data_IF_376227791729
#
_entry.id   IF_376227791729
#
_cell.length_a   1.000
_cell.length_b   1.000
_cell.length_c   1.000
_cell.angle_alpha   90.00
_cell.angle_beta   90.00
_cell.angle_gamma   90.00
#
_symmetry.space_group_name_H-M   'P 1'
#
loop_
_entity.id
_entity.type
_entity.pdbx_description
1 polymer ?
#
# COMPACT_ATOMS: atom_id res chain seq x y z
N UNK A 1 -13.52 8.07 22.42
CA UNK A 1 -11.89 9.01 22.83
C UNK A 1 -11.19 8.25 21.18
N UNK A 2 -10.50 9.56 20.80
CA UNK A 2 -10.03 8.93 19.46
C UNK A 2 -8.62 8.64 19.85
N UNK A 3 -7.80 7.53 19.40
CA UNK A 3 -6.63 6.86 19.65
C UNK A 3 -5.85 7.45 18.47
N UNK A 4 -4.34 7.92 18.27
CA UNK A 4 -3.55 8.24 17.59
C UNK A 4 -1.98 7.41 18.02
N UNK A 5 -1.70 6.78 17.06
CA UNK A 5 -0.62 5.53 17.23
C UNK A 5 0.42 4.92 16.50
N UNK A 6 1.59 5.86 16.55
CA UNK A 6 2.78 5.13 15.93
C UNK A 6 3.49 4.10 16.22
N UNK A 7 3.70 2.51 16.27
CA UNK A 7 3.64 1.70 17.10
C UNK A 7 4.69 1.39 16.69
N UNK A 8 5.29 1.24 15.00
CA UNK A 8 6.30 1.22 14.53
C UNK A 8 8.03 2.51 14.41
N UNK A 9 9.12 1.36 15.52
CA UNK A 9 10.01 3.26 14.98
C UNK A 9 10.49 3.18 13.36
N UNK A 10 10.49 4.11 13.00
CA UNK A 10 11.18 3.97 11.66
C UNK A 10 12.13 4.88 11.77
N UNK A 11 12.78 4.60 10.58
CA UNK A 11 14.60 4.80 9.67
C UNK A 11 13.98 5.42 8.70
N UNK A 12 14.52 6.70 8.48
CA UNK A 12 14.58 6.77 6.68
C UNK A 12 15.36 7.38 6.28
N UNK A 13 15.68 7.41 4.59
CA UNK A 13 16.83 8.22 4.44
C UNK A 13 17.88 7.22 3.77
N UNK A 14 19.13 7.75 3.11
CA UNK A 14 19.69 7.23 2.41
C UNK A 14 20.95 6.76 3.72
N UNK A 15 21.12 5.25 3.85
CA UNK A 15 21.70 4.63 4.58
C UNK A 15 21.50 4.06 5.71
N UNK A 16 19.86 4.46 6.08
CA UNK A 16 19.04 3.89 7.05
C UNK A 16 19.23 2.48 7.22
N UNK A 17 19.40 1.98 6.32
CA UNK A 17 20.04 0.33 6.58
C UNK A 17 21.12 0.20 8.23
N UNK A 18 21.72 1.49 8.54
CA UNK A 18 22.61 1.28 9.31
C UNK A 18 22.27 1.05 10.64
N UNK A 19 20.72 1.16 11.01
CA UNK A 19 20.68 0.82 11.91
C UNK A 19 20.08 -0.96 11.90
N UNK A 20 20.30 -1.49 11.63
CA UNK A 20 20.51 -2.58 11.82
C UNK A 20 22.36 -3.35 12.26
N UNK A 21 22.90 -1.99 12.56
CA UNK A 21 23.96 -2.67 13.07
C UNK A 21 24.01 -3.24 14.62
N UNK A 22 22.85 -2.27 15.28
CA UNK A 22 22.43 -3.10 16.46
C UNK A 22 22.42 -4.62 17.15
N UNK A 23 21.98 -5.31 15.84
CA UNK A 23 21.58 -6.51 16.39
C UNK A 23 23.12 -7.33 16.05
N UNK A 24 23.47 -7.85 17.14
CA UNK A 24 24.94 -8.69 16.49
C UNK A 24 24.83 -9.87 17.59
N UNK A 25 25.63 -10.92 17.62
CA UNK A 25 25.12 -12.32 17.87
C UNK A 25 23.66 -12.92 17.78
N UNK A 26 22.74 -12.29 16.71
CA UNK A 26 21.76 -12.90 16.65
C UNK A 26 21.30 -13.90 15.41
N UNK A 27 20.23 -14.95 15.44
CA UNK A 27 19.55 -15.11 14.38
C UNK A 27 19.29 -14.50 13.54
N UNK A 28 18.99 -14.38 12.51
CA UNK A 28 18.48 -13.03 11.46
C UNK A 28 17.65 -14.06 10.17
N UNK A 29 16.32 -14.48 10.48
CA UNK A 29 15.87 -14.63 9.46
C UNK A 29 15.31 -13.19 8.27
N UNK A 30 15.69 -13.43 7.12
CA UNK A 30 15.06 -12.99 6.13
C UNK A 30 13.72 -13.55 5.46
N UNK A 31 12.67 -12.76 4.93
CA UNK A 31 11.45 -13.50 4.22
C UNK A 31 11.02 -12.05 3.31
N UNK A 32 11.37 -12.94 2.24
CA UNK A 32 11.30 -12.20 0.88
C UNK A 32 10.86 -13.05 -0.22
N UNK A 33 10.60 -12.31 -1.20
CA UNK A 33 10.47 -13.16 -2.93
C UNK A 33 11.91 -13.78 -3.31
N UNK A 34 11.24 -14.95 -4.20
CA UNK A 34 12.40 -15.26 -5.04
C UNK A 34 13.16 -14.16 -6.31
N UNK A 35 12.57 -13.55 -6.29
CA UNK A 35 13.37 -12.65 -7.41
C UNK A 35 14.48 -11.63 -6.62
N UNK A 36 13.85 -11.31 -5.77
CA UNK A 36 14.86 -10.58 -4.50
C UNK A 36 16.06 -11.70 -3.92
N UNK A 37 15.53 -12.74 -3.15
CA UNK A 37 16.80 -13.72 -3.34
C UNK A 37 17.85 -13.96 -4.07
N UNK A 38 17.65 -13.71 -5.40
CA UNK A 38 18.90 -13.67 -6.45
C UNK A 38 18.95 -12.57 -6.78
N UNK A 39 18.54 -11.15 -6.15
CA UNK A 39 18.85 -9.70 -6.23
C UNK A 39 19.81 -9.04 -5.57
N UNK A 40 21.07 -8.18 -6.29
CA UNK A 40 21.79 -7.75 -5.50
C UNK A 40 21.18 -6.61 -4.34
N UNK A 41 20.13 -6.47 -4.25
CA UNK A 41 19.83 -5.71 -3.48
C UNK A 41 19.35 -6.77 -2.02
N UNK A 42 19.64 -8.18 -1.95
CA UNK A 42 19.96 -8.93 -0.85
C UNK A 42 21.13 -8.89 -0.11
N UNK A 43 22.24 -8.38 -1.26
CA UNK A 43 23.73 -8.64 -0.60
C UNK A 43 23.63 -7.47 0.20
N UNK A 44 22.91 -6.30 -0.39
CA UNK A 44 22.82 -4.49 -0.01
C UNK A 44 22.63 -5.11 2.00
N UNK A 45 21.22 -5.94 1.78
CA UNK A 45 20.82 -5.91 3.02
C UNK A 45 21.61 -6.58 3.77
N UNK A 46 22.09 -7.78 3.49
CA UNK A 46 23.54 -8.98 4.38
C UNK A 46 24.85 -7.94 4.90
N UNK A 47 25.29 -7.27 3.66
CA UNK A 47 26.23 -6.42 4.04
C UNK A 47 25.73 -5.08 5.33
N UNK A 48 25.04 -4.57 5.07
CA UNK A 48 24.48 -3.67 6.35
C UNK A 48 24.02 -4.90 7.56
N UNK A 49 24.53 -5.83 7.70
CA UNK A 49 24.50 -6.63 8.79
C UNK A 49 25.69 -7.22 9.78
N UNK A 50 26.07 -7.05 10.79
CA UNK A 50 27.49 -7.60 11.48
C UNK A 50 27.11 -8.97 11.32
N UNK A 51 28.79 -9.19 10.99
CA UNK A 51 29.50 -10.61 10.65
C UNK A 51 29.05 -11.61 11.35
N UNK A 52 29.10 -11.34 12.94
CA UNK A 52 28.51 -12.25 13.41
C UNK A 52 27.09 -12.89 13.80
N UNK A 53 25.97 -11.75 13.21
CA UNK A 53 25.00 -12.95 13.01
C UNK A 53 25.02 -14.23 12.03
N UNK A 54 24.20 -15.37 12.43
CA UNK A 54 23.87 -16.43 11.65
C UNK A 54 22.72 -15.67 10.66
N UNK A 55 22.43 -16.09 9.13
CA UNK A 55 21.48 -15.42 8.64
C UNK A 55 20.67 -16.92 7.72
N UNK A 56 19.35 -16.63 7.64
CA UNK A 56 18.57 -17.49 7.51
C UNK A 56 17.88 -16.64 6.46
N UNK A 57 17.58 -17.61 5.15
CA UNK A 57 16.35 -16.87 4.20
C UNK A 57 15.42 -17.62 3.83
N UNK A 58 14.13 -17.05 3.82
CA UNK A 58 13.47 -17.93 3.45
C UNK A 58 12.21 -16.96 1.91
N UNK A 59 12.38 -17.60 0.77
CA UNK A 59 12.65 -17.18 -0.43
C UNK A 59 11.10 -16.99 -0.75
N UNK A 60 10.08 -18.29 -0.54
CA UNK A 60 9.05 -19.03 -1.49
C UNK A 60 7.71 -17.68 -1.38
N UNK A 61 8.19 -16.66 -1.14
CA UNK A 61 6.89 -15.65 -1.32
C UNK A 61 6.30 -15.72 -2.37
N UNK A 62 5.23 -15.46 -2.79
CA UNK A 62 4.46 -15.24 -3.73
C UNK A 62 3.51 -14.06 -3.78
N UNK A 63 3.19 -13.25 -4.60
CA UNK A 63 2.67 -12.48 -4.91
C UNK A 63 1.27 -13.07 -4.27
N UNK A 64 0.43 -12.26 -3.66
CA UNK A 64 -0.57 -12.67 -2.62
C UNK A 64 -0.51 -13.70 -1.96
N UNK A 65 0.31 -13.75 -0.61
CA UNK A 65 0.30 -14.60 0.07
C UNK A 65 -0.64 -15.35 0.30
N UNK A 66 -0.33 -17.33 0.21
CA UNK A 66 -1.44 -17.69 0.37
C UNK A 66 -1.29 -18.47 2.01
N UNK A 67 -2.07 -19.29 2.87
CA UNK A 67 -2.36 -19.88 3.87
C UNK A 67 -1.15 -20.67 4.13
N UNK A 68 -1.45 -21.61 2.95
CA UNK A 68 -0.05 -22.49 2.81
C UNK A 68 1.15 -21.80 3.04
N UNK A 69 1.49 -20.91 2.92
CA UNK A 69 2.83 -19.98 2.76
C UNK A 69 3.11 -19.97 4.41
N UNK A 70 1.98 -19.15 4.94
CA UNK A 70 1.94 -18.77 5.91
C UNK A 70 2.21 -19.84 7.26
N UNK A 71 1.31 -21.08 7.17
CA UNK A 71 1.79 -21.88 7.72
C UNK A 71 3.16 -22.56 7.93
N UNK A 72 3.82 -22.77 6.62
CA UNK A 72 5.06 -23.48 6.02
C UNK A 72 6.24 -21.94 6.86
N UNK A 73 5.72 -20.93 7.31
CA UNK A 73 6.33 -19.93 7.61
C UNK A 73 6.24 -20.14 9.23
N UNK A 74 5.05 -20.50 9.71
CA UNK A 74 5.29 -20.85 10.63
C UNK A 74 6.08 -22.14 11.54
N UNK A 75 5.83 -23.23 10.95
CA UNK A 75 6.80 -24.52 10.87
C UNK A 75 7.70 -24.26 10.91
N UNK A 76 8.67 -23.15 9.91
CA UNK A 76 9.90 -23.05 9.69
C UNK A 76 10.52 -22.08 10.80
N UNK A 77 9.70 -21.22 11.82
CA UNK A 77 10.06 -20.45 12.54
C UNK A 77 10.21 -21.21 13.72
N UNK A 78 9.28 -22.48 14.39
CA UNK A 78 9.45 -23.22 15.11
C UNK A 78 10.83 -23.95 15.25
N UNK A 79 11.70 -24.33 13.56
CA UNK A 79 12.28 -25.31 13.33
C UNK A 79 13.77 -24.00 14.04
N UNK A 80 13.84 -23.04 13.32
CA UNK A 80 15.03 -22.02 13.17
C UNK A 80 15.22 -21.08 14.34
N UNK A 81 14.02 -21.06 15.29
CA UNK A 81 14.16 -20.63 16.49
C UNK A 81 15.00 -18.81 16.14
N UNK A 82 14.38 -18.02 15.29
CA UNK A 82 15.43 -16.97 15.27
C UNK A 82 14.93 -15.99 15.82
N UNK A 83 15.95 -14.55 16.78
CA UNK A 83 15.83 -13.53 17.56
C UNK A 83 15.22 -12.54 16.42
N UNK A 84 15.67 -12.27 14.92
CA UNK A 84 14.94 -11.46 14.53
C UNK A 84 14.26 -11.50 13.22
N UNK A 85 12.92 -11.35 12.98
CA UNK A 85 12.26 -11.79 11.09
C UNK A 85 12.99 -10.26 10.45
N UNK A 86 13.25 -10.15 9.28
CA UNK A 86 13.46 -8.97 8.27
C UNK A 86 12.34 -9.36 6.79
N UNK A 87 11.55 -9.18 6.97
CA UNK A 87 10.32 -8.71 6.12
C UNK A 87 10.84 -8.10 5.01
N UNK A 88 11.48 -8.36 4.17
CA UNK A 88 12.19 -7.61 2.83
C UNK A 88 11.52 -7.74 1.10
N UNK A 89 10.61 -6.69 1.07
CA UNK A 89 10.19 -6.79 -0.37
C UNK A 89 8.81 -6.13 -0.57
N UNK A 90 8.17 -6.14 -1.19
CA UNK A 90 6.97 -5.38 -1.51
C UNK A 90 5.67 -6.18 -0.21
N UNK A 91 4.79 -5.64 -0.96
CA UNK A 91 3.52 -5.83 0.28
C UNK A 91 3.27 -6.98 0.25
N UNK A 92 3.27 -8.17 -0.49
CA UNK A 92 3.44 -9.53 -0.12
C UNK A 92 4.50 -10.27 0.89
N UNK A 93 6.01 -9.83 0.73
CA UNK A 93 7.01 -9.99 1.92
C UNK A 93 6.43 -9.34 2.57
N UNK A 94 6.16 -8.09 3.04
CA UNK A 94 5.57 -7.81 4.54
C UNK A 94 4.57 -8.08 4.79
N UNK A 95 3.72 -8.77 4.09
CA UNK A 95 2.25 -9.16 4.52
C UNK A 95 2.54 -10.80 5.35
N UNK A 96 3.28 -11.09 4.28
CA UNK A 96 3.53 -12.51 4.87
C UNK A 96 4.31 -12.69 5.73
N UNK A 97 5.11 -12.24 6.43
CA UNK A 97 6.09 -11.67 7.72
C UNK A 97 5.56 -11.28 8.63
N UNK A 98 4.91 -10.48 8.45
CA UNK A 98 3.60 -9.87 9.83
C UNK A 98 2.85 -10.76 9.93
N UNK A 99 2.44 -11.59 8.87
CA UNK A 99 1.33 -12.86 9.49
C UNK A 99 1.96 -13.87 9.92
N UNK A 100 3.23 -14.35 9.68
CA UNK A 100 4.16 -15.47 10.15
C UNK A 100 4.54 -15.07 11.80
N UNK A 101 4.84 -14.16 11.50
CA UNK A 101 5.78 -13.22 12.95
C UNK A 101 4.08 -13.51 14.53
N UNK A 102 3.14 -12.41 13.81
CA UNK A 102 1.62 -12.52 14.59
C UNK A 102 1.52 -13.69 14.75
N UNK A 103 1.18 -14.56 14.16
CA UNK A 103 0.79 -16.14 14.52
C UNK A 103 1.48 -16.72 15.56
N UNK A 104 3.14 -16.94 14.87
CA UNK A 104 3.69 -17.36 15.81
C UNK A 104 3.91 -16.63 17.06
N UNK A 105 3.28 -15.77 17.54
CA UNK A 105 3.39 -14.76 19.20
C UNK A 105 2.41 -15.58 19.75
N UNK A 106 0.92 -15.76 18.75
CA UNK A 106 -0.01 -16.25 19.08
C UNK A 106 -0.23 -18.11 19.83
N UNK A 107 1.08 -18.21 18.97
CA UNK A 107 1.40 -19.93 19.71
C UNK A 107 2.42 -19.87 20.51
N UNK A 108 3.24 -18.78 21.12
CA UNK A 108 3.47 -18.53 22.39
C UNK A 108 5.24 -18.76 21.49
N UNK A 109 5.79 -18.50 20.03
CA UNK A 109 7.11 -18.25 20.15
C UNK A 109 7.50 -16.30 19.79
N UNK A 110 8.26 -16.34 20.98
CA UNK A 110 9.38 -15.38 20.90
C UNK A 110 9.86 -14.92 20.31
N UNK A 111 9.88 -13.52 19.55
CA UNK A 111 10.20 -12.71 18.49
C UNK A 111 11.00 -11.66 19.28
N UNK A 112 12.02 -11.40 19.09
CA UNK A 112 12.82 -10.14 20.18
C UNK A 112 12.14 -9.20 19.07
N UNK A 113 12.05 -9.06 17.66
CA UNK A 113 12.24 -7.80 17.01
C UNK A 113 11.59 -8.10 15.63
N UNK A 114 10.43 -7.77 14.89
CA UNK A 114 9.98 -7.64 13.62
C UNK A 114 10.57 -6.34 12.86
N UNK A 115 11.07 -6.94 11.34
CA UNK A 115 11.69 -5.45 11.01
C UNK A 115 10.65 -5.39 9.59
N UNK A 116 10.33 -4.43 8.76
CA UNK A 116 9.97 -4.54 7.90
C UNK A 116 11.23 -3.40 7.19
N UNK A 117 11.27 -3.87 5.79
CA UNK A 117 12.28 -3.31 4.94
C UNK A 117 11.46 -3.04 3.26
N UNK A 118 11.15 -1.88 2.88
CA UNK A 118 9.80 -1.82 1.85
C UNK A 118 11.07 -1.80 0.92
N UNK A 119 10.73 -2.71 -0.03
CA UNK A 119 11.47 -2.40 -1.47
C UNK A 119 10.54 -2.14 -3.24
N UNK A 120 9.40 -1.67 -2.33
CA UNK A 120 8.57 -0.77 -2.97
C UNK A 120 8.29 0.07 -2.19
N UNK A 121 7.59 1.36 -3.03
CA UNK A 121 6.93 2.75 -2.71
C UNK A 121 5.36 2.92 -2.91
N UNK A 122 4.51 1.97 -2.24
CA UNK A 122 3.13 1.80 -2.61
C UNK A 122 2.27 1.66 -1.46
N UNK A 123 2.69 0.20 -0.82
CA UNK A 123 1.93 -0.18 0.28
C UNK A 123 1.61 0.35 1.34
N UNK A 124 2.68 0.94 2.22
CA UNK A 124 2.65 1.84 3.18
C UNK A 124 2.60 0.06 4.48
N UNK A 125 2.61 -0.87 3.91
CA UNK A 125 2.66 -2.51 4.88
C UNK A 125 3.31 -2.13 5.40
N UNK A 126 4.48 -1.30 5.61
CA UNK A 126 5.47 -1.53 7.03
C UNK A 126 5.08 -0.96 8.11
N UNK A 127 4.12 0.07 8.08
CA UNK A 127 3.26 0.96 9.25
C UNK A 127 2.00 0.42 9.67
N UNK A 128 1.42 -0.41 9.12
CA UNK A 128 -0.23 -0.93 9.05
C UNK A 128 -0.03 -2.29 9.90
N UNK A 129 -1.49 -1.76 10.91
CA UNK A 129 -1.74 -3.32 11.17
C UNK A 129 -1.96 -4.24 10.57
N UNK A 130 -2.56 -3.90 9.17
CA UNK A 130 -3.27 -4.96 7.89
C UNK A 130 -2.26 -5.96 7.38
N UNK A 131 -2.50 -7.21 6.89
CA UNK A 131 -1.97 -7.92 5.98
C UNK A 131 -3.12 -8.56 5.57
N UNK A 132 -2.67 -9.12 3.93
CA UNK A 132 -3.80 -10.06 3.48
C UNK A 132 -3.20 -10.99 3.03
N UNK A 133 -4.02 -12.49 3.30
CA UNK A 133 -3.30 -13.87 2.89
C UNK A 133 -4.73 -14.37 2.37
N UNK A 134 -4.51 -15.06 1.26
CA UNK A 134 -5.25 -15.63 -0.05
C UNK A 134 -5.14 -17.38 0.37
N UNK A 135 -6.62 -17.55 0.32
CA UNK A 135 -7.24 -18.72 0.00
C UNK A 135 -7.64 -19.44 -1.13
N UNK A 136 -6.46 -20.21 -1.80
CA UNK A 136 -6.55 -20.85 -3.30
C UNK A 136 -8.14 -20.86 -3.42
N UNK A 137 -7.88 -22.25 -2.57
CA UNK A 137 -8.81 -23.42 -2.51
C UNK A 137 -10.05 -22.74 -2.28
N UNK A 138 -10.35 -21.39 -1.95
CA UNK A 138 -12.21 -20.81 -2.01
C UNK A 138 -11.67 -19.56 -2.61
N UNK A 139 -10.97 -19.37 -3.16
CA UNK A 139 -10.59 -17.95 -4.30
C UNK A 139 -10.42 -16.80 -3.24
N UNK A 140 -10.86 -17.06 -2.23
CA UNK A 140 -11.16 -15.52 -1.54
C UNK A 140 -9.36 -14.96 -0.73
N UNK A 141 -9.33 -13.81 -0.64
CA UNK A 141 -8.66 -12.80 0.20
C UNK A 141 -8.67 -12.45 1.50
N UNK A 142 -8.16 -12.55 2.64
CA UNK A 142 -8.68 -12.49 3.83
C UNK A 142 -7.97 -11.10 4.17
N UNK A 143 -8.47 -9.86 4.44
CA UNK A 143 -7.86 -8.68 4.97
C UNK A 143 -7.53 -9.46 6.08
N UNK A 144 -6.78 -9.01 7.61
CA UNK A 144 -6.68 -9.37 8.44
C UNK A 144 -5.95 -8.02 9.45
N UNK A 145 -6.76 -7.78 10.59
CA UNK A 145 -6.34 -6.63 11.13
C UNK A 145 -6.46 -6.58 12.30
N UNK A 146 -5.01 -6.23 13.09
CA UNK A 146 -4.59 -6.54 14.40
C UNK A 146 -3.64 -5.77 15.01
N UNK A 147 -3.50 -4.85 16.02
CA UNK A 147 -2.18 -3.90 16.45
C UNK A 147 -1.18 -5.04 16.64
N UNK A 148 -0.81 -6.29 16.75
CA UNK A 148 -0.09 -6.75 16.62
C UNK A 148 0.75 -7.22 15.87
N UNK A 149 -0.10 -6.64 14.44
CA UNK A 149 0.76 -7.03 12.99
C UNK A 149 1.74 -5.82 12.99
N UNK A 150 1.44 -4.89 13.46
CA UNK A 150 2.57 -3.94 13.39
C UNK A 150 3.96 -4.18 13.26
N UNK A 151 4.99 -3.87 12.49
CA UNK A 151 6.20 -4.46 12.68
C UNK A 151 7.09 -3.33 13.96
N UNK A 152 8.22 -3.71 14.51
CA UNK A 152 8.13 -3.03 15.86
C UNK A 152 9.22 -1.89 14.83
N UNK A 153 10.00 -2.27 13.93
CA UNK A 153 10.69 -1.21 12.93
C UNK A 153 10.79 -1.47 11.98
N UNK A 154 10.75 -0.43 11.34
CA UNK A 154 10.82 0.02 9.80
C UNK A 154 11.47 1.02 9.43
N UNK A 155 12.49 0.35 7.99
CA UNK A 155 13.57 1.16 7.36
C UNK A 155 13.42 1.40 5.99
N UNK A 156 13.36 2.38 5.65
CA UNK A 156 13.10 3.27 4.48
C UNK A 156 14.73 3.40 3.95
N UNK A 157 15.01 2.80 3.32
CA UNK A 157 16.66 3.09 2.44
C UNK A 157 16.11 2.93 0.90
N UNK A 158 16.27 4.45 0.56
CA UNK A 158 15.77 4.88 -1.15
C UNK A 158 16.75 4.13 -1.94
N UNK A 159 17.76 3.47 -1.64
CA UNK A 159 18.81 2.61 -2.63
C UNK A 159 18.21 1.41 -3.21
N UNK A 160 16.66 1.01 -2.25
CA UNK A 160 16.82 -0.39 -2.03
C UNK A 160 15.09 -0.36 -3.32
N UNK A 161 14.95 0.77 -3.65
CA UNK A 161 13.80 1.06 -4.43
C UNK A 161 14.17 1.87 -6.20
N UNK A 162 15.33 2.39 -6.45
CA UNK A 162 16.03 2.84 -7.27
C UNK A 162 15.78 2.38 -8.55
N UNK A 163 15.81 0.79 -8.41
CA UNK A 163 15.78 -0.43 -9.70
C UNK A 163 14.66 -0.60 -9.76
N UNK A 164 13.16 -0.45 -9.37
CA UNK A 164 12.37 -0.05 -9.77
C UNK A 164 11.65 -0.05 -11.00
N UNK A 165 10.92 -1.07 -11.80
CA UNK A 165 10.83 -0.06 -12.90
C UNK A 165 9.62 0.95 -13.07
N UNK A 166 9.07 1.50 -14.18
CA UNK A 166 8.73 2.69 -14.40
C UNK A 166 7.25 2.27 -14.40
N UNK A 167 6.86 1.75 -14.80
CA UNK A 167 5.41 0.43 -14.54
C UNK A 167 5.02 0.77 -13.33
N UNK A 168 5.62 -0.08 -12.69
CA UNK A 168 5.49 -0.36 -10.91
C UNK A 168 5.57 0.79 -10.42
N UNK A 169 6.55 1.55 -10.56
CA UNK A 169 6.48 2.95 -9.57
C UNK A 169 5.56 3.98 -10.31
N UNK A 170 4.64 3.95 -11.08
CA UNK A 170 3.57 4.60 -11.53
C UNK A 170 2.29 4.29 -10.63
N UNK A 171 2.28 2.43 -11.11
CA UNK A 171 1.07 1.86 -9.93
C UNK A 171 1.20 2.16 -8.27
N UNK A 172 2.37 1.61 -8.06
CA UNK A 172 2.65 2.09 -6.48
C UNK A 172 2.47 3.70 -6.54
N UNK A 173 3.00 4.40 -6.95
CA UNK A 173 2.57 5.63 -6.39
C UNK A 173 1.11 6.36 -6.57
N UNK A 174 0.44 5.75 -7.69
CA UNK A 174 -0.49 5.89 -7.89
C UNK A 174 -2.11 5.44 -6.35
N UNK A 175 -1.33 4.18 -6.01
CA UNK A 175 -1.59 3.61 -4.66
C UNK A 175 -1.19 4.39 -3.83
N UNK A 176 -0.55 4.93 -3.41
CA UNK A 176 -0.09 6.32 -2.44
C UNK A 176 -0.82 7.81 -2.59
N UNK A 177 -1.26 7.96 -3.96
CA UNK A 177 -2.03 9.30 -3.82
C UNK A 177 -3.58 8.85 -3.28
N UNK A 178 -3.95 7.24 -3.74
CA UNK A 178 -5.36 7.00 -3.24
C UNK A 178 -5.82 6.65 -2.08
N UNK A 179 -4.47 5.87 -1.14
CA UNK A 179 -4.49 5.79 -0.22
C UNK A 179 -4.78 7.38 0.89
N UNK A 180 -3.81 7.99 0.73
CA UNK A 180 -3.54 9.26 1.09
C UNK A 180 -5.15 10.12 1.21
N UNK A 181 -5.70 10.10 0.03
CA UNK A 181 -7.07 10.98 -0.58
C UNK A 181 -8.20 9.80 0.26
N UNK A 182 -7.80 8.76 0.03
CA UNK A 182 -8.99 7.92 0.55
C UNK A 182 -9.20 8.02 2.20
N UNK A 183 -8.09 7.91 3.20
CA UNK A 183 -7.66 8.06 4.49
C UNK A 183 -7.89 9.69 5.05
N UNK A 184 -8.06 10.93 3.92
CA UNK A 184 -7.95 12.08 4.16
C UNK A 184 -9.86 11.92 3.84
N UNK A 185 -10.53 11.55 3.65
CA UNK A 185 -12.43 11.52 3.09
C UNK A 185 -12.33 10.66 3.97
N UNK A 186 -12.23 9.75 4.97
CA UNK A 186 -12.39 8.63 5.49
C UNK A 186 -13.77 9.24 6.48
N UNK A 187 -14.39 8.60 7.05
CA UNK A 187 -15.36 8.92 8.00
C UNK A 187 -14.72 9.22 9.80
N UNK A 188 -13.24 8.37 9.54
CA UNK A 188 -12.36 8.26 11.14
C UNK A 188 -11.06 9.32 10.73
N UNK A 189 -11.23 10.19 9.29
CA UNK A 189 -9.84 11.03 9.62
C UNK A 189 -10.51 11.93 10.96
N UNK A 190 -8.69 12.57 11.08
CA UNK A 190 -8.77 13.23 12.45
C UNK A 190 -7.10 14.16 11.61
N UNK A 191 -7.20 15.08 12.71
CA UNK A 191 -6.44 16.12 12.46
C UNK A 191 -4.89 16.01 11.80
N UNK A 192 -4.67 14.54 13.06
CA UNK A 192 -3.20 13.62 12.71
C UNK A 192 -2.82 13.10 11.33
N UNK A 193 -4.14 12.61 11.15
CA UNK A 193 -4.44 11.52 9.79
C UNK A 193 -4.06 12.47 8.39
N UNK A 194 -4.76 13.65 9.16
CA UNK A 194 -4.92 14.38 7.92
C UNK A 194 -3.71 15.62 7.48
N UNK A 195 -2.84 15.27 8.83
CA UNK A 195 -1.28 15.75 8.19
C UNK A 195 -0.78 14.98 7.29
N UNK A 196 -0.80 14.19 7.61
CA UNK A 196 -0.36 12.54 6.59
C UNK A 196 -0.26 12.66 5.49
N UNK A 197 -1.74 12.88 5.30
CA UNK A 197 -2.12 12.20 4.09
C UNK A 197 -2.13 13.58 2.86
N UNK A 198 -2.47 14.94 3.18
CA UNK A 198 -1.50 16.27 3.26
C UNK A 198 -0.78 15.91 2.26
N UNK A 199 0.64 16.04 3.08
CA UNK A 199 1.90 15.74 3.02
C UNK A 199 2.47 14.64 2.08
N UNK A 200 1.48 13.11 2.18
CA UNK A 200 1.78 12.41 1.32
C UNK A 200 1.13 12.68 0.01
N UNK A 201 -0.05 13.51 -0.54
CA UNK A 201 -0.28 14.37 -1.70
C UNK A 201 0.78 15.05 -2.25
N UNK A 202 1.02 16.18 -1.08
CA UNK A 202 1.63 17.24 -2.37
C UNK A 202 3.05 16.41 -2.80
N UNK A 203 3.42 15.55 -1.92
CA UNK A 203 4.57 15.06 -2.35
C UNK A 203 4.40 13.61 -3.34
N UNK A 204 3.64 12.96 -3.89
CA UNK A 204 3.12 12.77 -4.96
C UNK A 204 2.62 13.48 -5.93
N UNK A 205 2.31 14.35 -6.36
CA UNK A 205 2.06 14.90 -7.02
C UNK A 205 3.53 15.90 -7.75
N UNK A 206 4.38 16.21 -6.59
CA UNK A 206 5.60 16.69 -6.86
C UNK A 206 6.63 15.92 -7.65
N UNK A 207 6.82 14.64 -6.95
CA UNK A 207 7.64 13.63 -7.28
C UNK A 207 7.58 12.49 -7.96
N UNK A 208 6.33 11.93 -8.01
CA UNK A 208 6.05 10.94 -8.81
C UNK A 208 6.02 10.91 -10.48
N UNK A 209 5.67 12.02 -11.53
CA UNK A 209 5.97 11.93 -12.56
C UNK A 209 7.85 11.79 -12.54
N UNK A 210 8.93 12.57 -12.21
CA UNK A 210 10.00 12.28 -11.48
C UNK A 210 10.48 11.11 -11.31
N UNK A 211 9.77 10.24 -10.39
CA UNK A 211 10.46 9.37 -9.96
C UNK A 211 9.95 7.78 -11.31
N UNK A 212 9.00 8.61 -11.72
CA UNK A 212 8.73 7.45 -13.47
C UNK A 212 10.12 7.76 -14.21
N UNK A 213 9.83 8.87 -14.78
CA UNK A 213 11.03 9.60 -15.72
C UNK A 213 12.10 9.28 -15.50
N UNK A 214 12.62 9.63 -14.52
CA UNK A 214 14.36 9.53 -14.18
C UNK A 214 14.11 8.45 -12.91
N UNK A 215 13.99 7.34 -12.58
CA UNK A 215 13.87 6.37 -11.86
C UNK A 215 15.26 6.49 -11.14
N UNK A 216 16.43 6.82 -11.59
CA UNK A 216 17.51 6.52 -10.96
C UNK A 216 17.73 7.86 -9.73
N UNK A 217 16.87 8.67 -9.89
CA UNK A 217 16.86 10.08 -9.24
C UNK A 217 16.96 9.51 -7.48
N UNK A 218 18.17 9.30 -6.90
CA UNK A 218 17.42 8.75 -5.37
C UNK A 218 16.68 9.67 -4.44
N UNK A 219 16.77 10.95 -4.88
CA UNK A 219 16.46 12.23 -3.98
C UNK A 219 14.59 11.99 -4.27
N UNK A 220 14.28 12.04 -5.64
CA UNK A 220 13.15 11.68 -5.75
C UNK A 220 12.12 9.97 -5.39
N UNK A 221 12.69 9.12 -5.54
CA UNK A 221 12.53 8.05 -5.55
C UNK A 221 12.51 8.34 -3.42
N UNK A 222 13.24 8.66 -2.54
CA UNK A 222 13.22 8.94 -1.46
C UNK A 222 11.86 9.51 -0.70
N UNK A 223 12.03 10.55 -1.62
CA UNK A 223 10.54 11.45 -1.49
C UNK A 223 9.13 10.46 -1.57
N UNK A 224 9.46 9.83 -2.58
CA UNK A 224 8.04 8.98 -3.04
C UNK A 224 8.18 7.79 -1.86
N UNK A 225 9.15 7.37 -1.12
CA UNK A 225 8.79 6.19 -0.47
C UNK A 225 8.72 7.14 0.85
N UNK A 226 9.14 7.73 0.90
CA UNK A 226 8.57 8.23 2.49
C UNK A 226 7.07 8.69 2.59
N UNK A 227 6.39 9.31 1.06
CA UNK A 227 4.96 9.32 0.98
C UNK A 227 4.43 8.25 0.98
N UNK A 228 4.50 6.87 0.60
CA UNK A 228 4.13 6.02 0.51
C UNK A 228 3.87 5.41 2.12
N UNK A 229 4.90 5.49 3.11
CA UNK A 229 4.73 5.21 4.39
C UNK A 229 3.66 6.35 5.19
N UNK A 230 4.10 7.48 5.02
CA UNK A 230 3.11 8.92 5.41
C UNK A 230 1.49 8.58 5.04
N UNK A 231 1.55 7.98 3.32
CA UNK A 231 -0.21 7.71 3.43
C UNK A 231 -0.52 6.31 4.54
N UNK A 232 0.45 5.15 4.65
CA UNK A 232 0.41 4.39 5.15
C UNK A 232 -0.07 4.35 6.79
N UNK A 233 0.49 5.21 7.49
CA UNK A 233 0.20 5.76 8.66
C UNK A 233 -1.15 6.25 8.79
N UNK A 234 -1.24 7.46 7.41
CA UNK A 234 -3.17 8.31 7.50
C UNK A 234 -3.63 6.68 7.51
N UNK A 235 -3.89 5.80 6.69
CA UNK A 235 -4.98 5.06 6.21
C UNK A 235 -4.76 4.02 7.34
N UNK A 236 -3.65 3.55 7.84
CA UNK A 236 -3.87 2.68 9.14
C UNK A 236 -4.96 2.84 9.73
N UNK A 237 -5.10 4.20 10.35
CA UNK A 237 -5.92 4.69 11.67
C UNK A 237 -6.62 5.36 10.95
N UNK A 238 -6.67 5.76 9.91
CA UNK A 238 -7.95 6.12 9.33
C UNK A 238 -9.02 5.66 8.60
N UNK A 239 -8.71 4.41 8.22
CA UNK A 239 -9.17 3.59 6.86
C UNK A 239 -8.75 3.97 5.55
N UNK A 240 -9.64 2.83 4.95
CA UNK A 240 -9.50 3.21 3.28
C UNK A 240 -11.36 3.90 2.77
N UNK A 241 -11.44 3.42 1.34
CA UNK A 241 -12.84 3.72 1.07
C UNK A 241 -13.31 2.49 0.21
N UNK A 242 -14.45 3.10 -0.42
CA UNK A 242 -15.07 2.35 -1.94
C UNK A 242 -13.89 2.28 -2.97
N UNK A 243 -12.58 3.10 -3.24
CA UNK A 243 -11.89 2.75 -3.98
C UNK A 243 -11.48 1.66 -4.47
N UNK A 244 -10.61 1.30 -2.76
CA UNK A 244 -10.13 -0.36 -2.62
C UNK A 244 -10.88 -1.23 -2.94
N UNK A 245 -12.21 -0.82 -2.26
CA UNK A 245 -12.76 -1.78 -1.89
C UNK A 245 -13.37 -2.84 -3.28
N UNK A 246 -13.72 -1.37 -4.19
CA UNK A 246 -14.03 -1.83 -5.47
C UNK A 246 -12.42 -2.63 -6.55
N UNK A 247 -11.49 -1.89 -6.12
CA UNK A 247 -9.98 -2.56 -6.76
C UNK A 247 -9.96 -3.27 -6.53
N UNK A 248 -10.08 -3.80 -5.46
CA UNK A 248 -9.76 -5.48 -5.03
C UNK A 248 -10.34 -6.27 -5.52
N UNK A 249 -11.82 -5.99 -6.22
CA UNK A 249 -12.56 -7.22 -6.97
C UNK A 249 -11.89 -6.96 -8.36
N UNK A 250 -11.48 -5.41 -9.25
CA UNK A 250 -10.83 -5.51 -10.47
C UNK A 250 -9.22 -6.12 -10.67
N UNK A 251 -8.22 -6.10 -8.97
CA UNK A 251 -7.56 -6.94 -9.34
C UNK A 251 -7.58 -8.37 -9.20
N UNK A 252 -8.48 -9.31 -8.31
CA UNK A 252 -9.09 -10.74 -8.10
C UNK A 252 -9.47 -11.45 -9.53
N UNK A 253 -10.12 -10.20 -10.05
CA UNK A 253 -11.11 -11.06 -11.19
C UNK A 253 -10.43 -10.86 -12.70
N UNK A 254 -9.36 -9.84 -12.80
CA UNK A 254 -8.50 -9.56 -13.66
C UNK A 254 -7.07 -9.47 -14.14
N UNK A 255 -6.66 -9.83 -12.63
CA UNK A 255 -5.24 -9.54 -12.23
C UNK A 255 -4.74 -8.50 -12.59
N UNK A 256 -5.15 -7.35 -12.54
CA UNK A 256 -5.19 -5.70 -12.90
C UNK A 256 -3.89 -5.41 -11.73
N UNK A 257 -2.86 -4.77 -11.73
CA UNK A 257 -2.01 -4.46 -10.66
C UNK A 257 -3.11 -3.52 -9.54
N UNK A 258 -2.82 -3.41 -8.68
CA UNK A 258 -3.28 -2.99 -7.53
C UNK A 258 -3.70 -1.39 -7.61
N UNK A 259 -2.20 -0.61 -7.91
CA UNK A 259 -1.90 0.69 -7.79
C UNK A 259 -3.22 1.21 -9.13
N UNK A 260 -2.76 0.30 -10.46
CA UNK A 260 -4.01 0.85 -11.82
C UNK A 260 -5.06 0.35 -11.01
N UNK A 261 -5.36 -0.20 -10.79
CA UNK A 261 -6.76 -0.71 -10.49
C UNK A 261 -7.71 0.65 -9.49
N UNK A 262 -6.70 0.56 -8.44
CA UNK A 262 -6.96 2.48 -8.00
C UNK A 262 -6.76 3.49 -8.55
N UNK A 263 -5.69 3.65 -9.38
CA UNK A 263 -5.66 4.77 -10.40
C UNK A 263 -7.17 4.81 -11.50
N UNK A 264 -7.54 3.47 -11.68
CA UNK A 264 -8.45 4.04 -12.83
C UNK A 264 -9.93 4.34 -12.16
N UNK A 265 -10.26 3.95 -10.88
CA UNK A 265 -11.47 4.62 -10.04
C UNK A 265 -11.27 5.76 -9.62
N UNK A 266 -9.71 6.20 -9.65
CA UNK A 266 -9.68 7.08 -8.18
C UNK A 266 -10.61 8.19 -8.63
N UNK A 267 -10.72 9.32 -9.74
CA UNK A 267 -11.74 9.99 -9.97
C UNK A 267 -12.88 10.21 -10.14
N UNK A 268 -13.39 9.16 -10.34
CA UNK A 268 -15.01 8.57 -10.49
C UNK A 268 -15.54 8.51 -9.11
N UNK A 269 -14.27 7.89 -8.09
CA UNK A 269 -15.20 7.43 -6.93
C UNK A 269 -14.80 8.84 -6.08
N UNK A 270 -13.78 10.06 -6.51
CA UNK A 270 -13.84 11.47 -5.90
C UNK A 270 -14.98 11.39 -6.11
N UNK A 271 -15.51 11.88 -7.70
CA UNK A 271 -17.35 12.55 -8.24
C UNK A 271 -17.82 12.18 -7.08
N UNK A 272 -18.40 10.78 -7.16
CA UNK A 272 -19.14 10.17 -6.63
C UNK A 272 -19.01 10.55 -4.96
N UNK A 273 -18.19 10.10 -4.45
CA UNK A 273 -17.95 10.89 -2.58
C UNK A 273 -18.46 12.22 -2.61
N UNK A 274 -17.97 12.94 -3.49
CA UNK A 274 -18.27 14.42 -3.63
C UNK A 274 -19.87 15.20 -3.63
N UNK A 275 -20.55 13.83 -3.67
CA UNK A 275 -21.95 13.93 -3.77
C UNK A 275 -22.56 14.46 -2.39
N UNK A 276 -21.76 13.94 -1.07
CA UNK A 276 -21.44 14.27 0.19
C UNK A 276 -20.91 15.68 0.87
N UNK A 277 -21.80 16.73 1.45
CA UNK A 277 -21.00 18.17 1.93
C UNK A 277 -19.74 17.74 2.34
N UNK A 278 -19.78 16.60 3.27
CA UNK A 278 -18.31 16.69 3.67
C UNK A 278 -17.52 16.25 3.88
N UNK A 279 -17.49 15.48 2.82
CA UNK A 279 -16.66 14.81 2.00
C UNK A 279 -16.10 15.78 0.06
N UNK A 280 -17.03 16.63 -0.48
CA UNK A 280 -16.85 17.60 -1.34
C UNK A 280 -15.93 18.82 0.01
N UNK A 281 -16.11 19.02 0.35
CA UNK A 281 -15.12 20.10 1.67
C UNK A 281 -13.83 19.98 1.54
N UNK A 282 -13.50 18.53 2.21
CA UNK A 282 -12.64 17.92 2.45
C UNK A 282 -11.50 17.48 0.56
N UNK A 283 -11.91 17.40 -0.15
CA UNK A 283 -11.80 17.22 -1.21
C UNK A 283 -11.30 18.86 -1.78
N UNK A 284 -12.17 19.30 -1.71
CA UNK A 284 -11.60 21.00 -2.11
C UNK A 284 -10.45 21.37 -1.21
N UNK A 285 -10.71 21.30 0.05
CA UNK A 285 -9.46 21.44 0.60
C UNK A 285 -8.07 20.86 0.34
N UNK A 286 -8.29 19.78 0.25
CA UNK A 286 -7.08 19.02 -0.38
C UNK A 286 -6.56 19.49 -1.77
N UNK A 287 -7.53 20.09 -2.24
CA UNK A 287 -6.86 20.84 -3.80
C UNK A 287 -6.28 22.53 -3.36
N UNK A 288 -7.21 23.00 -2.59
CA UNK A 288 -6.25 24.12 -2.46
C UNK A 288 -5.02 24.29 -1.23
N UNK A 289 -4.70 23.18 -0.63
CA UNK A 289 -3.68 22.98 -0.05
C UNK A 289 -2.46 22.59 -0.91
N UNK A 290 -2.25 22.11 -2.14
CA UNK A 290 -1.95 21.24 -2.91
C UNK A 290 -1.60 22.81 -4.18
N UNK A 291 -2.00 23.68 -3.77
CA UNK A 291 -1.93 25.00 -4.71
C UNK A 291 -2.55 24.80 -5.62
N UNK A 292 -3.72 23.97 -6.14
CA UNK A 292 -4.58 23.52 -7.45
C UNK A 292 -5.44 24.41 -7.86
N UNK A 293 -5.76 25.33 -7.11
CA UNK A 293 -6.98 26.38 -7.12
C UNK A 293 -6.47 27.58 -6.35
N UNK A 294 -7.25 28.60 -6.59
CA UNK A 294 -6.93 29.91 -5.73
C UNK A 294 -7.59 29.74 -4.55
N UNK A 295 -7.38 30.04 -3.25
CA UNK A 295 -7.95 30.27 -1.79
C UNK A 295 -9.72 30.25 -1.88
N UNK A 296 -10.37 31.19 -2.94
CA UNK A 296 -11.34 32.08 -3.24
C UNK A 296 -12.39 31.40 -3.87
N UNK A 297 -11.37 30.02 -4.48
CA UNK A 297 -12.42 28.68 -5.22
C UNK A 297 -13.02 28.20 -4.83
N UNK A 298 -14.75 28.46 -5.22
CA UNK A 298 -15.76 27.34 -4.59
C UNK A 298 -15.19 25.87 -4.27
N UNK A 299 -16.18 24.98 -3.71
CA UNK A 299 -15.73 23.40 -3.57
C UNK A 299 -16.02 23.38 -5.03
N UNK A 300 -16.52 22.78 -5.96
CA UNK A 300 -17.00 22.65 -6.83
C UNK A 300 -15.63 22.76 -7.72
N UNK A 301 -15.11 24.22 -8.10
CA UNK A 301 -14.13 24.35 -8.74
C UNK A 301 -12.67 23.62 -8.20
N UNK A 302 -12.63 23.68 -6.72
CA UNK A 302 -11.62 23.17 -6.27
C UNK A 302 -11.44 21.59 -6.51
N UNK A 303 -12.27 20.81 -6.26
CA UNK A 303 -12.68 19.15 -6.72
C UNK A 303 -12.57 19.10 -7.89
N UNK A 304 -13.05 20.15 -9.00
CA UNK A 304 -12.47 19.58 -10.64
C UNK A 304 -11.43 20.00 -10.95
N UNK A 305 -10.34 21.27 -10.28
CA UNK A 305 -9.21 21.28 -10.22
C UNK A 305 -8.45 20.03 -9.64
N UNK A 306 -8.70 19.46 -8.73
CA UNK A 306 -7.87 17.99 -8.32
C UNK A 306 -7.97 16.59 -8.99
N UNK A 307 -9.21 16.81 -9.72
CA UNK A 307 -9.75 15.32 -10.60
C UNK A 307 -8.93 16.12 -12.04
N UNK A 308 -8.43 17.32 -12.77
CA UNK A 308 -7.74 17.58 -13.35
C UNK A 308 -6.54 17.35 -13.14
N UNK A 309 -6.09 17.40 -12.26
CA UNK A 309 -4.15 17.28 -11.89
C UNK A 309 -4.46 15.33 -11.58
N UNK A 310 -4.94 15.00 -11.26
CA UNK A 310 -5.03 13.81 -11.16
C UNK A 310 -4.91 13.07 -12.70
N UNK A 311 -5.60 13.50 -13.51
CA UNK A 311 -6.03 12.78 -14.83
C UNK A 311 -4.43 13.29 -15.24
N UNK A 312 -3.84 14.70 -15.21
CA UNK A 312 -2.36 14.86 -15.95
C UNK A 312 -1.72 13.87 -15.05
N UNK A 313 -1.30 13.58 -14.52
CA UNK A 313 -0.67 12.80 -13.14
C UNK A 313 -0.97 11.30 -13.97
N UNK A 314 -2.17 10.73 -14.41
CA UNK A 314 -2.11 9.50 -14.94
C UNK A 314 -1.40 9.57 -16.60
N UNK A 315 -1.95 10.79 -17.19
CA UNK A 315 -1.18 10.63 -18.36
C UNK A 315 0.12 11.07 -18.16
N UNK A 316 1.08 11.60 -17.21
CA UNK A 316 2.71 11.63 -17.30
C UNK A 316 3.07 10.69 -16.57
N UNK A 317 2.21 9.48 -15.75
CA UNK A 317 3.04 8.72 -15.57
C UNK A 317 2.72 7.42 -16.79
N UNK A 318 1.94 7.72 -17.65
CA UNK A 318 1.86 6.51 -18.97
C UNK A 318 1.36 5.55 -18.29
N UNK A 319 -0.08 5.98 -17.61
CA UNK A 319 -0.85 4.72 -17.16
C UNK A 319 -2.24 4.00 -18.45
N UNK A 320 -2.35 2.99 -18.70
CA UNK A 320 -2.94 2.68 -19.96
C UNK A 320 -4.02 3.12 -18.93
N UNK A 321 -5.31 3.01 -19.94
CA UNK A 321 -6.64 2.91 -20.04
C UNK A 321 -7.43 1.69 -19.35
N UNK A 322 -8.32 1.43 -18.82
CA UNK A 322 -8.91 0.32 -18.28
C UNK A 322 -9.08 -0.91 -19.52
N UNK A 323 -9.36 -0.56 -20.52
CA UNK A 323 -9.30 -1.38 -22.08
C UNK A 323 -8.25 -1.85 -22.51
N UNK A 324 -7.07 -1.18 -22.38
CA UNK A 324 -6.24 -1.55 -22.91
C UNK A 324 -5.70 -2.79 -22.00
N UNK A 325 -5.97 -1.97 -20.27
CA UNK A 325 -5.23 -2.98 -19.48
C UNK A 325 -5.97 -4.12 -19.37
N UNK A 326 -7.27 -4.51 -19.87
CA UNK A 326 -7.96 -5.86 -19.53
C UNK A 326 -7.78 -6.69 -20.95
N UNK A 327 -7.04 -5.93 -22.26
CA UNK A 327 -7.04 -6.90 -23.47
C UNK A 327 -8.52 -7.91 -23.47
N UNK A 328 -8.20 -9.17 -23.63
CA UNK A 328 -9.39 -10.20 -23.87
C UNK A 328 -10.33 -9.91 -23.09
N UNK A 329 -10.03 -9.82 -20.99
CA UNK A 329 -10.74 -9.78 -20.51
C UNK A 329 -12.17 -8.48 -20.30
N UNK A 330 -11.86 -7.86 -21.47
CA UNK A 330 -12.81 -6.98 -21.66
C UNK A 330 -14.15 -7.23 -21.59
N UNK A 331 -14.27 -8.33 -23.07
CA UNK A 331 -15.72 -9.46 -23.11
C UNK A 331 -16.60 -9.61 -22.22
N UNK A 332 -15.73 -10.16 -20.92
CA UNK A 332 -15.95 -10.55 -19.29
C UNK A 332 -16.71 -9.35 -18.88
N UNK A 333 -16.26 -8.51 -18.53
CA UNK A 333 -16.24 -7.55 -17.41
C UNK A 333 -17.65 -7.11 -17.14
N UNK A 334 -18.62 -7.42 -18.23
CA UNK A 334 -20.19 -6.71 -17.57
C UNK A 334 -20.72 -8.43 -17.21
N UNK A 335 -20.04 -9.16 -17.63
CA UNK A 335 -20.76 -10.76 -17.18
C UNK A 335 -20.14 -11.08 -15.70
N UNK A 336 -18.85 -9.94 -15.32
CA UNK A 336 -18.43 -10.06 -13.93
C UNK A 336 -18.66 -8.85 -12.95
N UNK A 337 -18.87 -8.27 -13.40
CA UNK A 337 -19.93 -7.17 -12.52
C UNK A 337 -21.12 -7.32 -11.39
N UNK A 338 -22.15 -8.36 -11.39
CA UNK A 338 -22.48 -8.79 -10.34
C UNK A 338 -21.83 -9.33 -9.19
N UNK A 339 -20.70 -10.38 -9.68
CA UNK A 339 -19.52 -10.83 -8.61
C UNK A 339 -18.90 -9.84 -8.13
N UNK A 340 -18.65 -9.17 -8.76
CA UNK A 340 -17.72 -7.95 -7.92
C UNK A 340 -18.79 -7.38 -7.52
N UNK A 341 -19.69 -6.47 -7.51
CA UNK A 341 -20.45 -5.61 -6.59
C UNK A 341 -21.15 -6.32 -5.40
N UNK A 342 -21.10 -7.41 -5.19
CA UNK A 342 -21.08 -8.22 -4.08
C UNK A 342 -20.35 -8.51 -2.94
N UNK A 343 -18.99 -8.56 -3.73
CA UNK A 343 -17.28 -8.89 -3.07
C UNK A 343 -17.01 -7.58 -2.58
N UNK A 344 -17.27 -6.36 -3.35
CA UNK A 344 -17.30 -4.95 -3.15
C UNK A 344 -18.16 -4.70 -1.87
N UNK A 345 -19.19 -4.83 -1.49
CA UNK A 345 -20.10 -4.91 -0.51
C UNK A 345 -19.44 -5.09 0.81
N UNK A 346 -18.92 -6.52 0.24
CA UNK A 346 -18.51 -6.96 1.96
C UNK A 346 -16.71 -6.99 1.94
N UNK A 347 -16.42 -5.85 1.03
CA UNK A 347 -14.91 -5.49 1.56
C UNK A 347 -14.90 -4.94 2.91
N UNK A 348 -14.20 -4.69 3.70
CA UNK A 348 -14.28 -4.14 5.06
C UNK A 348 -13.39 -2.71 4.75
N UNK A 349 -12.53 -2.35 3.73
CA UNK A 349 -12.37 -1.01 3.26
C UNK A 349 -13.54 0.10 3.09
N UNK A 350 -14.68 -0.66 2.62
CA UNK A 350 -15.90 0.17 2.52
C UNK A 350 -16.30 0.94 3.41
N UNK A 351 -16.41 0.56 4.92
CA UNK A 351 -16.96 0.52 5.85
C UNK A 351 -16.36 1.94 6.48
N UNK A 352 -15.36 2.29 5.98
CA UNK A 352 -15.10 3.92 6.57
C UNK A 352 -15.21 4.68 5.19
N UNK A 353 -15.33 4.06 4.02
CA UNK A 353 -16.10 5.62 3.11
C UNK A 353 -17.34 6.70 3.58
N UNK A 354 -16.64 7.93 3.12
CA UNK A 354 -17.68 9.16 3.64
C UNK A 354 -19.32 8.61 3.09
N UNK A 355 -19.54 8.16 1.96
CA UNK A 355 -20.84 8.23 1.29
C UNK A 355 -21.16 6.49 1.59
N UNK A 356 -22.91 6.24 2.52
CA UNK A 356 -22.79 4.71 2.84
C UNK A 356 -23.32 4.98 0.64
N UNK A 357 -23.06 3.19 0.14
CA UNK A 357 -22.87 2.92 -1.00
C UNK A 357 -23.57 1.80 -0.98
N UNK A 358 -24.82 1.88 -1.93
CA UNK A 358 -25.47 0.67 -2.66
C UNK A 358 -25.10 -0.28 -4.10
N UNK A 359 -25.61 -1.74 -3.84
CA UNK A 359 -24.63 -2.33 -4.76
C UNK A 359 -25.06 -1.58 -5.85
N UNK A 360 -26.28 -0.70 -6.45
CA UNK A 360 -26.64 -0.09 -7.75
C UNK A 360 -25.45 1.13 -8.03
N UNK A 361 -25.23 1.72 -6.65
CA UNK A 361 -24.06 2.91 -7.03
C UNK A 361 -22.78 2.01 -7.59
N UNK A 362 -22.42 0.77 -7.31
CA UNK A 362 -21.21 0.37 -7.26
C UNK A 362 -21.11 -0.39 -8.90
N UNK A 363 -22.41 -0.83 -9.40
CA UNK A 363 -22.52 -1.46 -10.66
C UNK A 363 -21.99 -0.15 -11.41
N UNK A 364 -23.12 1.11 -11.23
CA UNK A 364 -22.94 2.33 -12.10
C UNK A 364 -21.57 2.61 -12.11
N UNK A 365 -20.57 2.66 -11.01
CA UNK A 365 -19.29 3.22 -11.12
C UNK A 365 -18.52 2.60 -11.88
N UNK A 366 -18.35 0.95 -11.76
CA UNK A 366 -17.76 -0.11 -12.72
C UNK A 366 -18.53 0.21 -13.75
N UNK A 367 -19.41 0.37 -14.35
CA UNK A 367 -19.88 0.64 -15.79
C UNK A 367 -19.64 1.81 -16.23
N UNK A 368 -19.58 2.73 -15.60
CA UNK A 368 -18.68 3.81 -15.76
C UNK A 368 -16.70 4.02 -16.64
N UNK A 369 -16.42 2.72 -16.00
CA UNK A 369 -14.75 2.66 -16.23
C UNK A 369 -14.97 1.82 -17.84
N UNK A 370 -16.58 1.35 -18.70
CA UNK A 370 -16.38 0.73 -20.37
C UNK A 370 -16.14 1.94 -21.26
#
# INVERSE_FOLDING_TARGET
MNTFSLQTRLYSGQGSLKALKRFTNKHIWIICDAFLARSPLLDTLRNALPANNRLSVFSDITPDPTIGTVVQGITQMQSLNPDVVIGFGGGSALDAAKAIVWFSREFGIEIETCVAIPTTSGTGSEVTCACVISDPDKGIKYPLFNNSLYPDMAILDPMLVVSVPATITANTGMDVLTHALEAYVSLRANDFTDALAEKATQIVFQYLPVAVNKGDCLATRGKMHNASTLAGMAFSQAGLGLNHAIAHQLGGQFHLPHGLANALLLTTVIRFNAGVPRAAKRYARMAKACGFCPAEANDVAAINALIQQIERLKQSCALPSLAVALKEGRTDFSARIPAMVQAALADVTLRTNPRPTSAEEIRELLEELL
#
